data_IF_057397863616
#
_entry.id   IF_057397863616
#
_cell.length_a   1.000
_cell.length_b   1.000
_cell.length_c   1.000
_cell.angle_alpha   90.00
_cell.angle_beta   90.00
_cell.angle_gamma   90.00
#
_symmetry.space_group_name_H-M   'P 1'
#
loop_
_entity.id
_entity.type
_entity.pdbx_description
1 polymer ?
#
# COMPACT_ATOMS: atom_id res chain seq x y z
N UNK A 1 33.48 9.86 -5.55
CA UNK A 1 32.23 11.30 -5.39
C UNK A 1 31.05 10.48 -4.78
N UNK A 2 30.98 11.42 -4.04
CA UNK A 2 29.53 11.26 -3.25
C UNK A 2 28.30 11.17 -4.27
N UNK A 3 27.21 9.90 -4.53
CA UNK A 3 26.75 10.21 -5.07
C UNK A 3 25.37 10.85 -4.41
N UNK A 4 24.95 11.99 -5.40
CA UNK A 4 23.81 13.00 -5.18
C UNK A 4 22.21 12.41 -5.93
N UNK A 5 21.72 12.47 -4.82
CA UNK A 5 20.31 11.44 -4.68
C UNK A 5 18.75 12.44 -5.04
N UNK A 6 19.38 13.82 -5.70
CA UNK A 6 18.80 15.02 -4.90
C UNK A 6 17.79 14.97 -6.05
N UNK A 7 18.34 14.81 -7.62
CA UNK A 7 17.11 14.77 -8.45
C UNK A 7 16.72 12.98 -8.84
N UNK A 8 16.67 12.09 -8.20
CA UNK A 8 15.64 11.05 -8.18
C UNK A 8 14.12 11.31 -7.67
N UNK A 9 13.50 10.34 -8.64
CA UNK A 9 12.09 10.29 -9.25
C UNK A 9 11.51 10.36 -7.20
N UNK A 10 10.32 11.26 -7.04
CA UNK A 10 9.94 11.50 -5.95
C UNK A 10 10.76 12.58 -4.79
N UNK A 11 11.20 13.02 -5.20
CA UNK A 11 12.60 14.67 -4.72
C UNK A 11 11.15 15.79 -6.10
N UNK A 12 10.30 16.23 -5.45
CA UNK A 12 9.41 16.87 -5.99
C UNK A 12 8.86 18.26 -5.14
N UNK A 13 8.85 19.66 -5.90
CA UNK A 13 8.11 20.03 -5.09
C UNK A 13 6.32 19.83 -4.08
N UNK A 14 6.61 20.62 -3.34
CA UNK A 14 7.28 21.64 -2.03
C UNK A 14 8.04 21.56 -1.21
N UNK A 15 8.57 19.95 -1.07
CA UNK A 15 10.32 19.76 -0.52
C UNK A 15 10.62 19.44 -1.29
N UNK A 16 10.79 18.89 -1.83
CA UNK A 16 12.10 19.05 -2.99
C UNK A 16 12.93 17.55 -2.44
N UNK A 17 13.99 17.68 -2.24
CA UNK A 17 14.82 16.62 -1.69
C UNK A 17 14.88 16.86 -0.07
N UNK A 18 14.10 15.57 0.59
CA UNK A 18 13.52 15.71 1.67
C UNK A 18 14.43 14.63 2.23
N UNK A 19 15.92 14.92 3.15
CA UNK A 19 16.40 14.04 4.38
C UNK A 19 16.56 14.50 5.37
N UNK A 20 16.06 14.94 6.31
CA UNK A 20 16.39 15.61 7.68
C UNK A 20 17.26 14.31 8.54
N UNK A 21 16.74 13.07 8.49
CA UNK A 21 17.85 11.82 9.08
C UNK A 21 19.17 12.27 8.70
N UNK A 22 19.27 12.38 7.75
CA UNK A 22 20.64 12.09 6.53
C UNK A 22 21.15 10.64 6.55
N UNK A 23 19.70 10.14 6.38
CA UNK A 23 20.05 8.27 5.82
C UNK A 23 20.32 8.42 4.32
N UNK A 24 20.52 9.08 3.75
CA UNK A 24 21.29 9.15 2.12
C UNK A 24 22.43 10.02 2.29
N UNK A 25 23.11 10.67 3.19
CA UNK A 25 24.65 11.49 3.24
C UNK A 25 25.63 10.36 2.83
N UNK A 26 25.64 8.77 3.49
CA UNK A 26 26.85 8.00 3.35
C UNK A 26 26.28 6.64 2.88
N UNK A 27 25.04 7.10 1.82
CA UNK A 27 24.40 5.72 1.34
C UNK A 27 25.00 5.41 -0.27
N UNK A 28 25.34 3.93 -0.48
CA UNK A 28 25.37 3.76 -1.33
C UNK A 28 24.33 3.39 -2.86
N UNK A 29 24.34 3.20 -4.08
CA UNK A 29 23.36 3.06 -4.62
C UNK A 29 22.38 1.65 -4.18
N UNK A 30 23.13 0.69 -3.83
CA UNK A 30 22.40 -0.42 -3.55
C UNK A 30 21.33 -0.20 -2.20
N UNK A 31 22.11 0.50 -1.43
CA UNK A 31 21.11 0.94 0.07
C UNK A 31 20.24 1.92 -0.54
N UNK A 32 19.99 2.97 -1.67
CA UNK A 32 19.34 3.65 -2.06
C UNK A 32 17.80 3.03 -2.32
N UNK A 33 18.54 2.06 -3.59
CA UNK A 33 17.39 1.21 -4.35
C UNK A 33 16.98 0.48 -3.74
N UNK A 34 17.38 -0.50 -2.75
CA UNK A 34 17.18 -0.87 -1.34
C UNK A 34 15.65 -0.14 -0.64
N UNK A 35 15.99 1.02 -0.19
CA UNK A 35 15.12 2.10 0.40
C UNK A 35 13.82 2.21 -0.36
N UNK A 36 14.23 2.96 -1.58
CA UNK A 36 12.77 2.86 -2.49
C UNK A 36 12.34 1.65 -2.66
N UNK A 37 12.70 0.48 -3.14
CA UNK A 37 11.64 -1.12 -3.11
C UNK A 37 10.88 -1.12 -1.72
N UNK A 38 11.42 -0.39 -0.72
CA UNK A 38 10.78 -1.03 0.77
C UNK A 38 9.62 0.17 0.66
N UNK A 39 10.00 1.48 0.24
CA UNK A 39 9.05 2.40 0.34
C UNK A 39 7.85 2.21 -0.41
N UNK A 40 8.19 2.10 -1.90
CA UNK A 40 7.20 1.48 -2.82
C UNK A 40 6.44 0.30 -2.59
N UNK A 41 6.88 -0.77 -1.79
CA UNK A 41 5.97 -1.96 -1.20
C UNK A 41 5.20 -1.67 -0.20
N UNK A 42 5.48 -0.71 0.58
CA UNK A 42 4.92 -0.06 2.00
C UNK A 42 4.04 0.67 1.06
N UNK A 43 4.06 1.53 0.13
CA UNK A 43 3.54 2.51 -0.47
C UNK A 43 1.99 1.42 -1.01
N UNK A 44 2.63 0.37 -1.97
CA UNK A 44 1.06 -0.42 -2.62
C UNK A 44 0.28 -1.03 -1.77
N UNK A 45 0.78 -1.75 -0.54
CA UNK A 45 -0.12 -2.10 0.50
C UNK A 45 -0.80 -0.84 1.21
N UNK A 46 -0.37 0.01 1.31
CA UNK A 46 -0.94 1.35 2.15
C UNK A 46 -2.28 1.57 1.25
N UNK A 47 -2.33 1.67 0.20
CA UNK A 47 -3.28 2.08 -0.91
C UNK A 47 -4.51 1.21 -1.44
N UNK A 48 -3.71 -0.29 -1.42
CA UNK A 48 -4.70 -1.61 -1.10
C UNK A 48 -5.19 -1.55 0.37
N UNK A 49 -4.74 -1.08 0.78
CA UNK A 49 -5.55 -1.58 2.53
C UNK A 49 -6.60 -0.07 2.60
N UNK A 50 -6.29 1.27 2.14
CA UNK A 50 -6.97 2.49 1.83
C UNK A 50 -8.53 1.66 1.18
N UNK A 51 -8.10 1.75 0.13
CA UNK A 51 -9.30 1.02 -0.97
C UNK A 51 -10.09 0.00 -0.63
N UNK A 52 -9.38 -1.08 0.16
CA UNK A 52 -10.17 -1.80 1.11
C UNK A 52 -10.97 -1.14 2.10
N UNK A 53 -10.11 -0.77 2.70
CA UNK A 53 -11.04 -0.30 4.00
C UNK A 53 -12.70 0.79 3.54
N UNK A 54 -11.98 1.31 2.82
CA UNK A 54 -13.56 2.48 1.89
C UNK A 54 -14.30 1.31 1.28
N UNK A 55 -13.99 0.50 0.73
CA UNK A 55 -14.93 -0.71 -0.02
C UNK A 55 -15.49 -1.47 0.99
N UNK A 56 -14.73 -2.06 2.12
CA UNK A 56 -15.50 -2.57 3.24
C UNK A 56 -16.33 -1.97 3.96
N UNK A 57 -16.32 -0.77 4.43
CA UNK A 57 -17.69 0.29 4.38
C UNK A 57 -18.75 0.25 3.68
N UNK A 58 -18.83 0.40 2.77
CA UNK A 58 -19.85 0.61 1.74
C UNK A 58 -20.66 -0.78 1.09
N UNK A 59 -19.67 -1.71 0.67
CA UNK A 59 -19.90 -2.78 0.03
C UNK A 59 -19.42 -4.35 1.07
N UNK A 60 -20.53 -5.01 1.09
CA UNK A 60 -20.45 -6.48 1.30
C UNK A 60 -20.21 -7.55 0.57
N UNK A 61 -19.67 -8.72 -0.03
CA UNK A 61 -19.87 -9.70 -0.47
C UNK A 61 -21.19 -11.02 0.03
N UNK A 62 -21.98 -11.11 -0.56
CA UNK A 62 -23.05 -11.95 -0.77
C UNK A 62 -22.72 -13.40 -0.43
N UNK A 63 -23.01 -14.15 0.89
CA UNK A 63 -22.86 -15.40 1.05
C UNK A 63 -21.95 -15.56 2.55
N UNK A 64 -21.48 -16.66 2.91
CA UNK A 64 -20.90 -17.15 4.26
C UNK A 64 -19.37 -16.94 3.65
N UNK A 65 -18.80 -16.24 4.55
CA UNK A 65 -17.61 -16.41 5.21
C UNK A 65 -16.91 -17.68 5.39
N UNK A 66 -17.77 -18.21 5.93
CA UNK A 66 -17.36 -19.69 6.85
C UNK A 66 -18.27 -20.75 7.19
N UNK A 67 -18.43 -21.51 6.39
CA UNK A 67 -19.63 -22.63 6.36
C UNK A 67 -19.56 -23.19 7.95
N UNK A 68 -18.86 -23.77 8.01
CA UNK A 68 -18.27 -24.23 9.63
C UNK A 68 -18.11 -23.53 10.97
N UNK A 69 -17.85 -22.04 10.68
CA UNK A 69 -18.45 -21.15 11.95
C UNK A 69 -19.71 -20.73 11.64
N UNK A 70 -20.73 -20.57 10.90
CA UNK A 70 -21.70 -20.17 10.56
C UNK A 70 -21.42 -18.71 10.75
N UNK A 71 -20.85 -17.92 9.57
CA UNK A 71 -20.57 -16.73 9.71
C UNK A 71 -20.27 -15.87 8.20
N UNK A 72 -21.32 -15.32 8.48
CA UNK A 72 -21.76 -14.29 7.02
C UNK A 72 -20.35 -13.06 6.61
N UNK A 73 -20.76 -12.80 5.29
CA UNK A 73 -20.13 -11.81 5.49
C UNK A 73 -20.20 -10.25 5.98
N UNK A 74 -21.64 -10.48 5.90
CA UNK A 74 -22.79 -9.17 6.53
C UNK A 74 -22.14 -9.13 8.41
N UNK A 75 -22.01 -10.15 8.94
CA UNK A 75 -21.78 -10.05 10.10
C UNK A 75 -20.08 -9.77 10.93
N UNK A 76 -19.60 -9.42 9.56
CA UNK A 76 -18.52 -8.71 9.66
C UNK A 76 -18.19 -7.27 9.93
N UNK A 77 -17.24 -7.06 11.00
CA UNK A 77 -17.34 -5.64 11.92
C UNK A 77 -16.23 -4.94 10.75
N UNK A 78 -15.91 -3.66 10.40
CA UNK A 78 -15.05 -3.03 9.67
C UNK A 78 -13.58 -2.86 10.67
N UNK A 79 -13.01 -2.40 9.88
CA UNK A 79 -11.59 -2.21 10.38
C UNK A 79 -11.11 -3.20 10.89
N UNK A 80 -9.66 -3.04 12.56
CA UNK A 80 -9.53 -3.44 13.00
C UNK A 80 -10.06 -4.57 13.52
N UNK A 81 -11.47 -4.68 14.19
CA UNK A 81 -11.96 -5.70 14.96
C UNK A 81 -12.22 -6.78 14.20
N UNK A 82 -12.48 -6.65 12.49
CA UNK A 82 -12.07 -8.18 11.78
C UNK A 82 -11.26 -8.47 11.85
N UNK A 83 -10.23 -8.47 12.24
CA UNK A 83 -9.23 -9.59 12.61
C UNK A 83 -9.23 -10.31 13.33
N UNK A 84 -9.87 -10.07 14.58
CA UNK A 84 -10.55 -11.01 15.60
C UNK A 84 -11.20 -11.83 15.97
N UNK A 85 -12.50 -11.60 14.23
CA UNK A 85 -13.70 -12.56 14.08
C UNK A 85 -13.11 -13.45 13.18
N UNK A 86 -12.23 -13.31 12.15
CA UNK A 86 -11.99 -14.29 10.69
C UNK A 86 -11.24 -15.26 12.00
N UNK A 87 -11.91 -16.59 11.26
CA UNK A 87 -11.50 -18.05 11.45
C UNK A 87 -9.87 -18.09 11.95
N UNK A 88 -8.98 -18.78 12.67
CA UNK A 88 -7.88 -18.83 12.64
C UNK A 88 -7.24 -19.74 11.02
N UNK A 89 -7.92 -20.85 10.69
CA UNK A 89 -7.72 -21.13 9.52
C UNK A 89 -7.71 -20.02 8.51
N UNK A 90 -8.75 -18.79 8.32
CA UNK A 90 -8.93 -18.10 7.37
C UNK A 90 -7.45 -17.58 6.98
N UNK A 91 -7.06 -17.07 8.95
CA UNK A 91 -5.98 -15.72 8.59
C UNK A 91 -4.71 -16.72 8.27
N UNK A 92 -4.48 -18.03 8.94
CA UNK A 92 -3.56 -19.06 8.05
C UNK A 92 -3.27 -18.90 6.43
N UNK A 93 -4.74 -19.04 5.87
CA UNK A 93 -4.81 -19.19 4.69
C UNK A 93 -4.16 -17.50 3.72
N UNK A 94 -4.48 -16.83 4.37
CA UNK A 94 -4.24 -15.37 4.06
C UNK A 94 -2.54 -15.14 4.22
N UNK A 95 -2.20 -15.76 5.18
CA UNK A 95 -0.88 -15.29 5.41
C UNK A 95 0.43 -16.66 5.03
N UNK A 96 -0.18 -17.62 4.62
CA UNK A 96 0.07 -18.77 3.56
C UNK A 96 0.11 -18.12 1.99
N UNK A 97 -1.19 -17.66 1.47
CA UNK A 97 -1.15 -17.00 0.43
C UNK A 97 -0.08 -15.56 -0.09
N UNK A 98 -0.29 -14.75 0.61
CA UNK A 98 0.40 -13.64 1.05
C UNK A 98 2.05 -13.80 1.01
N UNK A 99 2.27 -14.44 1.89
CA UNK A 99 3.94 -15.30 1.59
C UNK A 99 4.34 -16.41 0.62
N UNK A 100 3.74 -17.04 -0.13
CA UNK A 100 3.59 -17.35 -1.25
C UNK A 100 4.37 -16.08 -2.67
N UNK A 101 3.13 -15.56 -2.53
CA UNK A 101 3.50 -14.56 -3.22
C UNK A 101 4.54 -13.29 -2.87
N UNK A 102 4.83 -13.16 -2.06
CA UNK A 102 6.18 -12.82 -2.18
C UNK A 102 7.11 -13.47 -2.47
N UNK A 103 7.48 -14.73 -1.77
CA UNK A 103 8.42 -15.54 -2.16
C UNK A 103 8.71 -16.04 -3.59
N UNK A 104 7.42 -16.48 -4.27
CA UNK A 104 7.27 -16.92 -5.81
C UNK A 104 7.21 -15.53 -6.56
N UNK A 105 5.98 -14.68 -6.47
CA UNK A 105 5.26 -13.98 -7.65
C UNK A 105 6.31 -12.59 -7.42
N UNK A 106 6.10 -11.73 -6.49
CA UNK A 106 7.03 -10.10 -5.84
C UNK A 106 8.48 -10.20 -5.97
N UNK A 107 8.88 -10.63 -6.70
CA UNK A 107 10.43 -10.55 -7.24
C UNK A 107 10.61 -9.38 -8.17
N UNK A 108 11.85 -8.74 -7.64
CA UNK A 108 11.96 -7.47 -8.37
C UNK A 108 12.96 -7.98 -9.89
N UNK A 109 12.46 -7.42 -11.10
CA UNK A 109 13.36 -7.53 -11.94
C UNK A 109 14.96 -7.31 -11.99
N UNK A 110 15.60 -7.97 -12.36
CA UNK A 110 16.89 -7.51 -12.23
C UNK A 110 17.35 -7.22 -13.25
N UNK A 111 18.17 -6.10 -13.24
CA UNK A 111 18.64 -4.79 -13.84
C UNK A 111 17.22 -3.67 -14.38
N UNK A 112 16.42 -3.88 -13.67
CA UNK A 112 14.99 -2.72 -13.82
C UNK A 112 14.99 -2.04 -12.51
N UNK A 113 14.20 -0.94 -12.65
CA UNK A 113 13.63 0.06 -11.99
C UNK A 113 13.39 -0.81 -10.17
N UNK A 114 13.79 -0.36 -9.19
CA UNK A 114 13.09 -1.07 -7.86
C UNK A 114 11.55 -0.99 -7.89
N UNK A 115 10.91 -2.24 -7.28
CA UNK A 115 9.42 -2.00 -7.80
C UNK A 115 8.91 -2.43 -8.85
N UNK A 116 9.67 -3.22 -9.66
CA UNK A 116 9.23 -4.09 -11.11
C UNK A 116 9.03 -5.63 -11.04
N UNK A 117 7.98 -5.42 -10.71
CA UNK A 117 7.14 -7.09 -10.60
C UNK A 117 6.74 -7.93 -11.78
N UNK A 118 7.41 -7.65 -12.92
CA UNK A 118 7.34 -7.70 -14.36
C UNK A 118 7.41 -9.20 -14.46
N UNK A 119 8.47 -9.81 -13.18
CA UNK A 119 8.72 -11.12 -13.60
C UNK A 119 7.86 -12.68 -13.75
N UNK A 120 7.94 -12.68 -14.68
CA UNK A 120 6.68 -13.85 -15.45
C UNK A 120 6.33 -12.83 -16.93
N UNK A 121 6.13 -12.31 -16.79
CA UNK A 121 5.36 -11.38 -18.22
C UNK A 121 4.53 -10.66 -17.65
N UNK A 122 4.78 -9.35 -18.83
CA UNK A 122 3.92 -8.05 -18.34
C UNK A 122 2.73 -8.31 -19.76
N UNK A 123 1.53 -8.62 -19.18
CA UNK A 123 0.87 -8.47 -20.73
C UNK A 123 0.48 -6.99 -21.06
N UNK A 124 1.29 -6.01 -20.59
CA UNK A 124 0.89 -4.42 -20.81
C UNK A 124 2.10 -4.19 -21.33
N UNK A 125 3.36 -4.79 -21.31
CA UNK A 125 5.06 -4.57 -21.70
C UNK A 125 4.43 -3.38 -22.60
N UNK A 126 3.61 -3.76 -23.99
CA UNK A 126 3.76 -3.21 -25.40
C UNK A 126 3.48 -1.61 -25.28
N UNK A 127 2.37 -1.53 -23.95
CA UNK A 127 1.65 -0.55 -23.24
C UNK A 127 2.59 0.72 -22.70
N UNK A 128 3.10 -0.09 -22.09
CA UNK A 128 4.63 0.69 -21.05
C UNK A 128 5.64 1.28 -21.92
N UNK A 129 5.77 0.13 -22.64
CA UNK A 129 7.27 0.44 -23.99
C UNK A 129 6.72 1.18 -24.86
N UNK A 130 5.45 1.99 -25.13
CA UNK A 130 4.74 2.52 -25.69
C UNK A 130 4.77 4.13 -25.46
N UNK A 131 5.26 4.32 -24.15
CA UNK A 131 5.47 5.60 -23.55
C UNK A 131 6.60 5.96 -23.57
N UNK A 132 6.69 7.24 -23.72
CA UNK A 132 7.62 8.05 -23.52
C UNK A 132 8.28 8.17 -21.66
N UNK A 133 9.90 7.73 -22.00
CA UNK A 133 10.41 8.04 -20.34
C UNK A 133 9.98 9.02 -19.68
N UNK A 134 9.73 10.59 -20.15
CA UNK A 134 9.34 11.33 -19.13
C UNK A 134 7.82 11.07 -18.71
N UNK A 135 6.89 10.11 -19.66
CA UNK A 135 5.38 9.40 -18.67
C UNK A 135 5.62 8.50 -17.74
N UNK A 136 6.42 7.40 -18.22
CA UNK A 136 6.83 6.38 -17.07
C UNK A 136 7.50 7.24 -15.84
N UNK A 137 7.94 7.95 -15.87
CA UNK A 137 8.96 8.55 -14.71
C UNK A 137 7.63 9.63 -14.24
N UNK A 138 7.00 10.33 -14.30
CA UNK A 138 5.62 10.88 -14.26
C UNK A 138 4.70 9.88 -13.31
N UNK A 139 4.25 8.60 -14.34
CA UNK A 139 3.69 8.09 -13.50
C UNK A 139 3.94 7.30 -12.28
N UNK A 140 5.19 6.88 -12.28
CA UNK A 140 5.88 6.28 -11.11
C UNK A 140 6.35 7.31 -10.31
N UNK A 141 6.70 8.84 -10.29
CA UNK A 141 5.76 9.74 -9.00
C UNK A 141 4.76 9.70 -8.38
N UNK A 142 3.88 9.36 -9.49
CA UNK A 142 2.38 9.28 -8.75
C UNK A 142 2.34 8.47 -8.29
N UNK A 143 2.34 7.45 -8.52
CA UNK A 143 2.54 6.16 -7.59
C UNK A 143 2.93 6.38 -6.20
N UNK A 144 4.28 6.48 -6.24
CA UNK A 144 5.17 6.69 -5.19
C UNK A 144 4.48 7.81 -4.10
N UNK A 145 3.89 8.96 -4.68
CA UNK A 145 2.95 10.09 -3.90
C UNK A 145 2.02 9.32 -2.87
N UNK A 146 1.31 9.10 -3.81
CA UNK A 146 -0.22 8.49 -3.65
C UNK A 146 0.09 6.82 -2.20
N UNK A 147 1.35 6.15 -2.39
CA UNK A 147 2.08 5.23 -1.61
C UNK A 147 2.28 6.00 -0.38
N UNK A 148 2.78 7.19 -0.16
CA UNK A 148 3.17 8.02 0.79
C UNK A 148 2.37 8.59 1.53
N UNK A 149 1.67 9.37 0.80
CA UNK A 149 0.05 9.42 1.63
C UNK A 149 -0.69 8.50 2.06
N UNK A 150 -1.04 7.25 1.19
CA UNK A 150 -1.96 6.02 1.97
C UNK A 150 -1.50 5.89 2.69
N UNK A 151 -0.56 5.69 3.15
CA UNK A 151 0.30 5.50 4.46
C UNK A 151 0.26 6.02 5.70
N UNK A 152 0.13 7.31 5.45
CA UNK A 152 -0.25 8.20 6.50
C UNK A 152 -1.68 8.71 6.88
N UNK A 153 -2.36 7.74 5.71
CA UNK A 153 -4.30 7.70 5.86
C UNK A 153 -4.38 6.87 6.14
N UNK A 154 -3.54 5.28 6.28
CA UNK A 154 -4.14 3.74 6.79
C UNK A 154 -3.64 4.35 8.69
N UNK A 155 -2.72 4.62 8.65
CA UNK A 155 -1.97 5.08 9.97
C UNK A 155 -2.84 5.76 11.07
N UNK A 156 -3.65 6.99 10.34
CA UNK A 156 -4.76 7.64 10.95
C UNK A 156 -5.71 6.70 11.11
N UNK A 157 -6.63 6.05 10.03
CA UNK A 157 -7.68 4.92 10.03
C UNK A 157 -7.79 4.05 11.72
N UNK A 158 -6.58 3.54 11.35
CA UNK A 158 -6.26 2.27 12.57
C UNK A 158 -6.12 3.18 13.93
N UNK A 159 -5.06 4.68 14.05
CA UNK A 159 -5.07 5.00 15.12
C UNK A 159 -6.59 5.43 15.80
N UNK A 160 -7.11 6.34 15.02
CA UNK A 160 -8.30 6.65 15.44
C UNK A 160 -9.51 6.01 15.60
N UNK A 161 -9.41 4.48 15.21
CA UNK A 161 -10.26 3.65 15.33
C UNK A 161 -10.19 3.18 17.03
N UNK A 162 -9.04 2.83 17.16
CA UNK A 162 -8.30 2.79 18.11
C UNK A 162 -8.54 3.43 19.31
N UNK A 163 -8.61 4.62 19.30
CA UNK A 163 -8.95 5.86 20.06
C UNK A 163 -9.91 5.90 20.37
N UNK A 164 -11.20 5.79 19.14
CA UNK A 164 -12.44 6.44 19.92
C UNK A 164 -13.48 5.70 18.58
N UNK A 165 -13.28 4.94 18.46
CA UNK A 165 -13.96 4.10 17.07
C UNK A 165 -14.48 4.46 16.06
N UNK A 166 -14.11 5.53 15.72
CA UNK A 166 -14.18 6.53 14.23
C UNK A 166 -13.09 7.23 13.63
N UNK A 167 -13.31 6.13 13.21
CA UNK A 167 -11.50 6.03 11.34
C UNK A 167 -11.72 7.32 10.79
N UNK A 168 -12.72 7.86 10.36
CA UNK A 168 -13.15 8.81 9.26
C UNK A 168 -13.33 10.39 10.05
N UNK A 169 -11.83 10.86 11.09
CA UNK A 169 -12.07 11.81 11.83
C UNK A 169 -12.54 13.21 10.50
N UNK A 170 -11.91 13.05 9.91
CA UNK A 170 -12.40 14.48 8.69
C UNK A 170 -13.94 14.31 8.53
N UNK A 171 -14.53 13.16 8.10
CA UNK A 171 -16.33 13.13 8.27
C UNK A 171 -16.35 13.91 9.51
N UNK A 172 -16.18 13.38 10.56
CA UNK A 172 -16.74 13.49 12.08
C UNK A 172 -16.53 15.13 12.21
N UNK A 173 -15.56 16.17 11.70
CA UNK A 173 -15.17 17.35 11.92
C UNK A 173 -16.15 18.24 10.73
N UNK A 174 -16.31 17.50 9.87
CA UNK A 174 -17.40 17.93 8.76
C UNK A 174 -18.79 17.86 8.97
N UNK A 175 -19.17 16.66 10.16
CA UNK A 175 -20.37 16.64 10.16
C UNK A 175 -21.07 15.31 9.28
N UNK A 176 -20.05 15.02 8.59
CA UNK A 176 -20.77 13.84 7.48
C UNK A 176 -21.11 13.00 8.38
N UNK A 177 -22.11 12.17 8.50
CA UNK A 177 -22.79 10.97 8.97
C UNK A 177 -21.97 10.02 8.68
N UNK A 178 -21.32 8.70 9.26
CA UNK A 178 -21.19 7.26 8.97
C UNK A 178 -21.29 6.32 9.52
N UNK A 179 -21.71 5.08 9.56
CA UNK A 179 -21.98 3.90 10.42
C UNK A 179 -20.99 2.99 10.78
N UNK A 180 -20.10 3.41 11.44
CA UNK A 180 -19.04 2.47 11.81
C UNK A 180 -19.20 1.46 12.96
N UNK A 181 -19.33 0.16 12.54
CA UNK A 181 -20.42 -0.82 13.02
C UNK A 181 -21.02 -0.54 14.20
#
# INVERSE_FOLDING_TARGET
MKMSFESEIGAQPPLGFWDPLGLLADADQERFERLRYVEVKHGRIAMLAIAGHLTQQNVRLPGMLSNSADLSFADMPNGVAALSKIPPAGLAQIFAFVGFLELAVMKNVEGSFPGDFTNGGNPFASSWDAMSEETQASKRAIELNNGRAAQMGILALMVHEELNNKPYVINDLLGAGYTFN
#
